data_IF_633923176859
#
_entry.id   IF_633923176859
#
_cell.length_a   1.000
_cell.length_b   1.000
_cell.length_c   1.000
_cell.angle_alpha   90.00
_cell.angle_beta   90.00
_cell.angle_gamma   90.00
#
_symmetry.space_group_name_H-M   'P 1'
#
loop_
_entity.id
_entity.type
_entity.pdbx_description
1 polymer ?
#
# COMPACT_ATOMS: atom_id res chain seq x y z
N UNK A 1 -3.40 26.66 -15.15
CA UNK A 1 -3.18 27.86 -14.59
C UNK A 1 -2.00 28.16 -14.12
N UNK A 2 -0.94 28.77 -14.70
CA UNK A 2 0.57 28.56 -14.18
C UNK A 2 0.63 29.46 -12.57
N UNK A 3 1.44 28.62 -12.28
CA UNK A 3 1.77 29.06 -10.52
C UNK A 3 2.36 30.48 -10.13
N UNK A 4 1.90 31.26 -9.46
CA UNK A 4 2.18 32.63 -9.03
C UNK A 4 3.65 32.61 -8.38
N UNK A 5 4.44 33.39 -8.48
CA UNK A 5 5.73 33.48 -7.52
C UNK A 5 5.27 32.73 -6.21
N UNK A 6 4.53 33.61 -5.44
CA UNK A 6 4.46 32.68 -4.13
C UNK A 6 4.52 31.29 -4.28
N UNK A 7 3.57 30.71 -4.47
CA UNK A 7 3.14 29.02 -4.94
C UNK A 7 4.47 28.44 -5.13
N UNK A 8 4.87 29.08 -6.08
CA UNK A 8 6.21 28.58 -6.86
C UNK A 8 7.33 28.51 -5.34
N UNK A 9 7.24 29.67 -4.41
CA UNK A 9 8.46 29.46 -3.65
C UNK A 9 7.73 28.38 -2.37
N UNK A 10 6.49 28.46 -2.34
CA UNK A 10 5.95 27.23 -1.34
C UNK A 10 6.13 25.97 -1.51
N UNK A 11 5.67 25.67 -3.50
CA UNK A 11 6.63 24.29 -3.85
C UNK A 11 7.70 23.79 -3.36
N UNK A 12 9.01 24.59 -3.61
CA UNK A 12 10.04 24.68 -3.29
C UNK A 12 10.40 24.33 -2.25
N UNK A 13 9.95 25.47 -0.86
CA UNK A 13 9.61 24.59 0.71
C UNK A 13 9.23 23.32 1.04
N UNK A 14 8.09 22.38 0.27
CA UNK A 14 7.84 21.27 0.22
C UNK A 14 8.81 20.86 0.02
N UNK A 15 8.81 21.05 -1.74
CA UNK A 15 9.75 19.57 -1.86
C UNK A 15 11.41 20.01 -1.23
N UNK A 16 11.51 20.78 -0.93
CA UNK A 16 13.40 20.60 0.26
C UNK A 16 12.32 20.04 1.57
N UNK A 17 11.31 20.35 2.02
CA UNK A 17 11.03 19.32 3.43
C UNK A 17 11.26 18.33 2.99
N UNK A 18 10.43 17.42 2.23
CA UNK A 18 10.22 16.37 1.66
C UNK A 18 11.37 15.76 1.47
N UNK A 19 12.64 16.08 0.53
CA UNK A 19 13.95 15.87 0.37
C UNK A 19 14.46 15.40 1.62
N UNK A 20 14.77 16.24 2.49
CA UNK A 20 15.42 16.54 3.81
C UNK A 20 15.11 15.02 4.87
N UNK A 21 13.41 14.72 4.61
CA UNK A 21 12.94 13.40 5.03
C UNK A 21 12.91 12.42 4.79
N UNK A 22 13.52 12.49 3.53
CA UNK A 22 13.82 10.87 2.72
C UNK A 22 15.55 10.54 2.88
N UNK A 23 16.37 11.72 2.73
CA UNK A 23 17.88 11.45 2.94
C UNK A 23 17.96 11.62 4.78
N UNK A 24 17.10 11.35 5.29
CA UNK A 24 17.11 10.95 6.47
C UNK A 24 17.38 9.60 7.05
N UNK A 25 18.69 9.45 8.16
CA UNK A 25 18.65 7.65 7.83
C UNK A 25 17.36 7.59 9.25
N UNK A 26 16.37 6.22 9.11
CA UNK A 26 15.75 5.57 9.73
C UNK A 26 16.42 4.21 10.64
N UNK A 27 15.99 4.42 11.86
CA UNK A 27 15.98 2.98 12.26
C UNK A 27 15.70 1.57 12.10
N UNK A 28 16.31 0.46 12.63
CA UNK A 28 15.51 -0.54 12.44
C UNK A 28 14.12 -0.51 13.06
N UNK A 29 13.05 -1.01 12.73
CA UNK A 29 12.01 -1.21 12.90
C UNK A 29 11.49 -2.43 14.20
N UNK A 30 12.52 -3.27 14.56
CA UNK A 30 12.92 -4.27 15.43
C UNK A 30 12.70 -3.55 17.03
N UNK A 31 12.02 -3.59 17.86
CA UNK A 31 11.97 -3.01 19.27
C UNK A 31 13.06 -3.15 19.63
N UNK A 32 13.75 -2.13 20.28
CA UNK A 32 15.26 -2.07 21.15
C UNK A 32 16.27 -2.46 20.18
N UNK A 33 16.40 -2.75 18.81
CA UNK A 33 17.42 -1.94 17.70
C UNK A 33 18.32 -1.04 17.65
N UNK A 34 19.22 -0.62 17.64
CA UNK A 34 19.71 0.67 17.42
C UNK A 34 20.70 0.43 15.94
N UNK A 35 20.28 -0.47 15.08
CA UNK A 35 21.01 -0.48 13.76
C UNK A 35 19.70 0.67 12.81
N UNK A 36 20.76 0.87 11.91
CA UNK A 36 20.26 1.48 10.90
C UNK A 36 19.25 0.28 9.78
N UNK A 37 18.41 1.24 9.53
CA UNK A 37 17.65 0.09 8.41
C UNK A 37 17.71 0.52 6.72
N UNK A 38 18.07 -0.98 6.20
CA UNK A 38 18.32 -0.90 5.06
C UNK A 38 16.95 -0.78 4.22
N UNK A 39 16.83 -0.93 2.68
CA UNK A 39 15.92 -0.82 1.93
C UNK A 39 15.24 -2.76 2.33
N UNK A 40 14.12 -2.73 2.71
CA UNK A 40 13.37 -4.00 2.56
C UNK A 40 12.56 -4.35 2.20
N UNK A 41 12.77 -5.10 1.09
CA UNK A 41 11.26 -5.61 -0.42
C UNK A 41 10.46 -6.27 0.43
N UNK A 42 8.83 -5.37 0.19
CA UNK A 42 7.95 -6.55 0.53
C UNK A 42 7.46 -7.71 0.22
N UNK A 43 7.68 -7.93 -1.05
CA UNK A 43 7.80 -8.94 -2.07
C UNK A 43 8.87 -9.54 -2.29
N UNK A 44 9.73 -10.62 -2.50
CA UNK A 44 11.25 -10.76 -3.27
C UNK A 44 11.65 -10.68 -4.67
N UNK A 45 12.48 -10.63 -4.31
CA UNK A 45 12.78 -9.55 -5.88
C UNK A 45 12.95 -11.04 -6.67
N UNK A 46 13.57 -11.95 -6.48
CA UNK A 46 14.39 -13.11 -7.57
C UNK A 46 13.18 -14.09 -7.58
N UNK A 47 12.21 -14.19 -6.80
CA UNK A 47 11.17 -15.54 -6.91
C UNK A 47 10.04 -14.79 -7.07
N UNK A 48 9.31 -13.61 -6.67
CA UNK A 48 8.47 -13.23 -7.33
C UNK A 48 8.12 -12.09 -7.79
N UNK A 49 8.66 -10.95 -7.80
CA UNK A 49 8.55 -9.87 -8.73
C UNK A 49 9.38 -10.02 -9.95
N UNK A 50 10.56 -10.83 -10.10
CA UNK A 50 11.37 -11.46 -11.18
C UNK A 50 10.12 -12.15 -12.19
N UNK A 51 9.11 -12.49 -12.39
CA UNK A 51 7.94 -13.23 -12.82
C UNK A 51 7.44 -12.59 -13.84
N UNK A 52 7.02 -10.87 -13.12
CA UNK A 52 6.41 -9.89 -13.75
C UNK A 52 7.47 -8.60 -14.41
N UNK A 53 8.79 -8.72 -14.28
CA UNK A 53 9.42 -7.66 -14.00
C UNK A 53 9.61 -7.36 -16.24
N UNK A 54 9.69 -6.14 -16.19
CA UNK A 54 10.26 -5.91 -18.12
C UNK A 54 11.44 -5.08 -17.99
N UNK A 55 12.52 -5.32 -18.66
CA UNK A 55 13.79 -4.64 -18.65
C UNK A 55 14.32 -4.28 -17.65
N UNK A 56 14.07 -4.58 -16.57
CA UNK A 56 14.59 -4.70 -15.00
C UNK A 56 13.52 -3.17 -14.61
N UNK A 57 12.38 -3.37 -14.78
CA UNK A 57 11.35 -2.24 -14.46
C UNK A 57 9.94 -2.47 -14.41
N UNK A 58 9.11 -2.02 -13.45
CA UNK A 58 7.51 -1.86 -12.95
C UNK A 58 7.21 -0.56 -13.09
N UNK A 59 6.01 -0.83 -12.81
CA UNK A 59 4.93 0.40 -12.92
C UNK A 59 4.29 0.54 -11.44
N UNK A 60 4.60 1.72 -10.90
CA UNK A 60 4.15 1.84 -9.45
C UNK A 60 3.21 3.21 -9.33
N UNK A 61 2.44 3.04 -8.62
CA UNK A 61 2.21 4.59 -7.54
C UNK A 61 3.10 5.84 -7.60
N UNK A 62 3.69 6.75 -7.49
CA UNK A 62 5.09 7.56 -6.98
C UNK A 62 3.89 9.20 -7.13
N UNK A 63 4.77 9.73 -6.00
CA UNK A 63 4.24 11.23 -6.43
C UNK A 63 4.36 12.00 -7.52
N UNK A 64 3.74 12.82 -8.27
CA UNK A 64 3.74 13.66 -9.00
C UNK A 64 4.45 14.63 -8.88
N UNK A 65 4.92 15.21 -9.78
CA UNK A 65 5.47 16.60 -9.66
C UNK A 65 4.78 17.72 -9.06
N UNK A 66 4.90 18.29 -7.93
CA UNK A 66 4.12 18.99 -7.34
C UNK A 66 4.00 20.68 -7.81
N UNK A 67 5.12 20.77 -8.69
CA UNK A 67 4.85 22.41 -9.73
C UNK A 67 3.74 21.52 -10.78
N UNK A 68 3.36 20.40 -10.84
CA UNK A 68 2.03 20.24 -11.79
C UNK A 68 1.44 20.11 -11.19
N UNK A 69 0.94 19.85 -10.20
CA UNK A 69 -0.36 19.52 -9.34
C UNK A 69 -1.36 21.03 -9.24
N UNK A 70 -2.31 20.57 -10.03
CA UNK A 70 -3.01 21.09 -10.01
C UNK A 70 -4.53 20.41 -9.53
N UNK A 71 -5.81 21.32 -9.71
CA UNK A 71 -7.08 20.41 -9.59
C UNK A 71 -7.93 19.67 -10.26
N UNK A 72 -7.15 18.96 -11.29
CA UNK A 72 -7.76 18.45 -12.28
C UNK A 72 -6.37 17.62 -12.52
N UNK A 73 -5.04 17.29 -11.89
CA UNK A 73 -3.85 16.12 -12.32
C UNK A 73 -4.32 15.51 -10.85
N UNK A 74 -3.98 14.38 -10.93
CA UNK A 74 -3.37 13.88 -9.82
C UNK A 74 -2.48 13.59 -8.98
N UNK A 75 -2.34 13.81 -7.62
CA UNK A 75 -0.90 14.38 -7.21
C UNK A 75 -0.10 13.26 -6.92
N UNK A 76 -0.31 11.72 -7.44
CA UNK A 76 0.55 10.56 -7.89
C UNK A 76 0.21 10.67 -8.88
N UNK A 77 1.18 9.12 -9.70
CA UNK A 77 1.27 8.82 -10.70
C UNK A 77 1.82 7.47 -11.14
N UNK A 78 1.60 6.65 -12.21
CA UNK A 78 2.15 5.57 -12.60
C UNK A 78 3.75 6.19 -13.15
N UNK A 79 4.60 5.37 -12.59
CA UNK A 79 6.11 5.21 -12.93
C UNK A 79 6.76 4.43 -12.75
N UNK A 80 7.52 4.24 -14.10
CA UNK A 80 8.58 3.31 -14.32
C UNK A 80 9.30 3.08 -13.08
N UNK A 81 9.78 1.86 -12.24
CA UNK A 81 10.57 1.45 -11.16
C UNK A 81 11.39 0.77 -11.53
N UNK A 82 12.83 0.64 -10.95
CA UNK A 82 13.88 -0.42 -11.31
C UNK A 82 13.34 -1.17 -10.00
N UNK A 83 13.97 -2.58 -10.35
CA UNK A 83 13.69 -3.77 -9.34
C UNK A 83 13.89 -3.15 -8.10
N UNK A 84 14.87 -2.60 -7.52
CA UNK A 84 15.68 -2.50 -6.76
C UNK A 84 14.98 -1.38 -5.62
N UNK A 85 14.11 -1.01 -6.50
CA UNK A 85 13.24 0.35 -5.98
C UNK A 85 11.73 0.01 -5.77
N UNK A 86 11.23 -1.00 -6.41
CA UNK A 86 10.31 -1.84 -5.93
C UNK A 86 9.38 -2.16 -4.97
N UNK A 87 8.23 -1.45 -4.29
CA UNK A 87 7.57 -1.74 -3.33
C UNK A 87 9.00 -2.32 -1.78
N UNK A 88 9.85 -1.11 -1.89
CA UNK A 88 10.93 -1.49 -1.07
C UNK A 88 11.06 0.03 -0.09
N UNK A 89 11.54 -0.07 1.28
CA UNK A 89 11.18 0.88 2.48
C UNK A 89 12.40 0.79 3.55
N UNK A 90 12.74 1.46 4.28
CA UNK A 90 14.41 1.71 5.23
C UNK A 90 12.67 1.24 6.06
N UNK A 91 12.96 -0.40 6.51
CA UNK A 91 12.60 -1.21 7.46
C UNK A 91 13.46 -1.80 8.64
N UNK A 92 14.20 -2.38 8.11
CA UNK A 92 14.34 -2.95 8.86
C UNK A 92 16.63 -3.35 8.87
N UNK A 93 17.24 -3.92 9.87
CA UNK A 93 18.56 -3.51 9.63
C UNK A 93 19.03 -4.90 8.97
N UNK A 94 19.94 -4.94 8.33
CA UNK A 94 20.18 -6.48 7.39
C UNK A 94 20.36 -7.27 8.05
N UNK A 95 20.59 -7.23 9.66
CA UNK A 95 20.56 -8.50 10.20
C UNK A 95 18.97 -9.39 10.33
N UNK A 96 17.75 -8.59 10.82
CA UNK A 96 16.68 -8.65 11.18
C UNK A 96 16.36 -9.00 10.30
N UNK A 97 16.16 -8.33 8.66
CA UNK A 97 15.71 -8.64 7.47
C UNK A 97 15.95 -10.33 6.93
N UNK A 98 17.33 -10.30 7.32
CA UNK A 98 17.35 -11.40 6.62
C UNK A 98 16.85 -13.15 7.57
N UNK A 99 17.20 -12.38 9.52
CA UNK A 99 16.90 -13.87 10.04
C UNK A 99 15.19 -13.63 9.69
N UNK A 100 14.12 -13.22 10.27
CA UNK A 100 13.09 -13.13 10.15
C UNK A 100 12.76 -13.10 9.24
N UNK A 101 13.06 -12.71 7.94
CA UNK A 101 12.06 -13.03 6.88
C UNK A 101 12.81 -14.49 6.29
N UNK A 102 14.22 -14.86 6.30
CA UNK A 102 14.84 -15.40 5.84
C UNK A 102 13.57 -17.11 4.79
N UNK A 103 12.25 -17.37 5.61
CA UNK A 103 11.53 -18.46 4.94
C UNK A 103 10.69 -18.00 3.80
N UNK A 104 10.20 -16.38 4.01
CA UNK A 104 10.24 -15.76 2.56
C UNK A 104 11.23 -15.20 1.63
N UNK A 105 11.73 -15.27 1.82
CA UNK A 105 13.37 -14.84 0.23
C UNK A 105 13.41 -16.13 -0.05
N UNK A 106 12.38 -17.53 0.15
CA UNK A 106 13.01 -18.67 -0.40
C UNK A 106 12.48 -18.33 -1.95
N UNK A 107 12.69 -18.73 -3.15
CA UNK A 107 12.49 -19.08 -4.31
C UNK A 107 10.83 -19.10 -4.69
N UNK A 108 10.38 -20.28 -3.49
CA UNK A 108 9.02 -20.49 -3.57
C UNK A 108 8.67 -20.75 -2.19
N UNK A 109 8.38 -20.04 -1.73
CA UNK A 109 7.61 -19.42 0.09
C UNK A 109 6.39 -20.50 -0.33
N UNK A 110 5.96 -21.36 0.85
CA UNK A 110 5.21 -22.15 0.95
C UNK A 110 3.68 -20.87 1.40
N UNK A 111 3.12 -20.34 0.54
CA UNK A 111 2.18 -19.76 1.02
C UNK A 111 0.91 -20.32 1.19
N UNK A 112 0.98 -21.33 1.85
CA UNK A 112 -0.42 -22.28 2.46
C UNK A 112 0.01 -22.11 4.15
N UNK A 113 1.70 -22.34 4.34
CA UNK A 113 1.99 -22.27 5.48
C UNK A 113 1.47 -21.03 6.70
N UNK A 114 0.77 -20.71 7.63
CA UNK A 114 0.16 -19.70 8.85
C UNK A 114 1.45 -18.71 8.46
N UNK A 115 2.61 -19.05 9.19
CA UNK A 115 3.79 -18.35 9.52
C UNK A 115 4.20 -17.90 8.33
N UNK A 116 4.42 -18.61 7.41
CA UNK A 116 4.79 -17.40 6.10
C UNK A 116 4.06 -16.24 5.57
N UNK A 117 2.34 -16.49 6.39
CA UNK A 117 1.80 -15.24 5.77
C UNK A 117 1.61 -14.11 6.87
N UNK A 118 1.76 -14.77 8.18
CA UNK A 118 2.18 -13.46 9.14
C UNK A 118 3.51 -13.02 9.10
N UNK A 119 4.62 -13.77 8.58
CA UNK A 119 5.79 -13.02 7.79
C UNK A 119 5.28 -11.77 6.77
N UNK A 120 4.40 -12.40 5.50
CA UNK A 120 4.44 -11.09 5.03
C UNK A 120 3.78 -9.88 5.47
N UNK A 121 2.21 -10.46 6.38
CA UNK A 121 1.79 -9.19 7.24
C UNK A 121 2.39 -8.51 7.73
N UNK A 122 3.38 -9.27 8.50
CA UNK A 122 4.29 -8.14 9.65
C UNK A 122 5.39 -7.00 8.60
N UNK A 123 5.93 -7.50 7.94
CA UNK A 123 6.90 -6.95 6.61
C UNK A 123 5.68 -5.80 5.91
N UNK A 124 4.63 -6.03 5.46
CA UNK A 124 3.46 -5.05 5.24
C UNK A 124 3.50 -3.92 6.20
N UNK A 125 2.91 -4.55 7.28
CA UNK A 125 2.26 -3.55 8.25
C UNK A 125 3.45 -2.40 8.55
N UNK A 126 4.74 -2.98 8.85
CA UNK A 126 5.98 -2.37 8.84
C UNK A 126 6.17 -0.92 7.95
N UNK A 127 6.08 -1.53 6.76
CA UNK A 127 6.09 -0.66 5.93
C UNK A 127 4.91 0.64 5.56
N UNK A 128 3.64 0.41 5.99
CA UNK A 128 2.95 0.96 6.00
C UNK A 128 3.01 2.25 7.24
N UNK A 129 3.30 1.52 7.92
CA UNK A 129 3.47 2.37 9.71
C UNK A 129 4.77 3.43 9.34
N UNK A 130 5.85 2.77 8.37
CA UNK A 130 6.77 3.58 7.88
C UNK A 130 6.41 4.90 7.27
N UNK A 131 5.50 5.02 6.31
CA UNK A 131 4.73 5.71 5.48
C UNK A 131 3.85 6.69 6.19
N UNK A 132 2.91 6.25 7.58
CA UNK A 132 2.17 7.20 8.07
C UNK A 132 3.32 7.46 9.01
N UNK A 133 4.30 6.98 9.29
CA UNK A 133 5.15 7.94 10.27
C UNK A 133 5.75 9.33 9.45
N UNK A 134 6.30 8.87 8.07
CA UNK A 134 6.90 9.80 6.99
C UNK A 134 5.68 11.02 6.81
N UNK A 135 4.95 10.65 6.78
CA UNK A 135 3.98 11.71 6.17
C UNK A 135 3.45 12.46 7.66
N UNK A 136 3.18 12.21 9.06
CA UNK A 136 2.89 12.43 10.14
C UNK A 136 3.99 13.51 10.55
N UNK A 137 5.56 13.10 9.78
CA UNK A 137 6.89 14.21 10.31
C UNK A 137 6.82 15.29 9.11
N UNK A 138 6.16 14.93 7.95
CA UNK A 138 6.10 15.61 6.85
C UNK A 138 5.32 17.18 7.02
N UNK A 139 3.81 16.68 7.54
CA UNK A 139 3.05 17.40 8.36
C UNK A 139 3.61 18.33 9.57
N UNK A 140 4.24 17.50 10.69
CA UNK A 140 4.48 18.60 11.24
C UNK A 140 5.70 19.36 10.86
N UNK A 141 6.44 19.20 9.80
CA UNK A 141 7.72 20.04 9.33
C UNK A 141 6.77 21.57 8.82
N UNK A 142 5.42 21.55 8.22
CA UNK A 142 5.04 21.62 7.36
C UNK A 142 4.26 22.99 8.37
N UNK A 143 3.70 22.52 9.57
CA UNK A 143 2.66 23.53 11.20
C UNK A 143 4.17 24.08 11.44
N UNK A 144 5.32 23.87 11.42
CA UNK A 144 6.66 24.47 12.27
C UNK A 144 6.80 25.50 11.26
N UNK A 145 6.59 25.33 10.10
CA UNK A 145 7.44 26.51 8.90
C UNK A 145 6.77 27.76 9.44
N UNK A 146 7.90 28.35 9.56
CA UNK A 146 7.77 30.00 9.49
C UNK A 146 7.31 31.02 8.40
N UNK A 147 7.33 30.27 7.28
CA UNK A 147 7.57 30.42 5.47
C UNK A 147 6.31 30.22 4.85
N UNK A 148 5.74 29.17 5.60
CA UNK A 148 4.89 28.55 4.79
C UNK A 148 3.29 29.14 5.41
N UNK A 149 2.35 29.57 4.39
CA UNK A 149 1.24 30.03 4.58
C UNK A 149 0.12 29.35 4.27
N UNK A 150 -0.65 28.29 5.23
CA UNK A 150 -0.96 27.34 5.26
C UNK A 150 -2.41 27.19 6.43
N UNK A 151 -3.50 26.81 5.87
CA UNK A 151 -4.62 26.75 7.39
C UNK A 151 -3.74 25.49 7.84
N UNK A 152 -2.91 26.10 9.23
CA UNK A 152 -3.07 25.38 10.31
C UNK A 152 -4.43 24.43 10.43
N UNK A 153 -5.14 24.64 10.96
CA UNK A 153 -6.06 23.51 11.33
C UNK A 153 -6.51 22.22 10.10
N UNK A 154 -6.43 22.88 9.57
CA UNK A 154 -6.03 21.62 7.92
C UNK A 154 -5.09 20.67 7.75
N UNK A 155 -3.77 21.70 8.03
CA UNK A 155 -2.75 20.42 7.93
C UNK A 155 -2.78 19.67 9.40
N UNK A 156 -3.11 20.15 10.67
CA UNK A 156 -3.34 19.40 12.09
C UNK A 156 -4.08 18.20 11.80
N UNK A 157 -5.57 18.78 11.00
CA UNK A 157 -6.27 17.07 10.95
C UNK A 157 -5.43 16.21 9.65
N UNK A 158 -4.56 16.63 8.85
CA UNK A 158 -3.83 15.54 8.30
C UNK A 158 -2.85 14.85 8.86
N UNK A 159 -1.75 15.39 9.67
CA UNK A 159 -0.92 14.89 10.84
C UNK A 159 -1.78 13.74 11.48
N UNK A 160 -2.88 14.05 12.29
CA UNK A 160 -3.47 13.76 13.12
C UNK A 160 -3.94 12.33 12.75
N UNK A 161 -4.22 12.21 11.34
CA UNK A 161 -4.92 11.56 11.04
C UNK A 161 -4.03 10.08 10.52
N UNK A 162 -2.67 10.54 10.10
CA UNK A 162 -1.45 9.85 9.88
C UNK A 162 -1.01 9.20 11.61
N UNK A 163 -1.16 10.01 12.57
CA UNK A 163 -1.00 9.72 13.72
C UNK A 163 -1.72 8.87 14.37
N UNK A 164 -2.95 8.60 13.68
CA UNK A 164 -3.78 7.81 14.49
C UNK A 164 -3.77 6.18 13.74
N UNK A 165 -3.83 6.54 12.43
CA UNK A 165 -2.99 5.20 11.54
C UNK A 165 -1.76 4.52 12.13
N UNK A 166 -0.88 5.41 12.47
CA UNK A 166 0.12 4.74 13.13
C UNK A 166 -0.03 3.97 14.73
N UNK A 167 -0.74 4.73 15.09
CA UNK A 167 -0.90 3.72 16.69
C UNK A 167 -2.33 2.19 16.34
N UNK A 168 -2.97 2.33 14.86
CA UNK A 168 -3.94 1.04 14.90
C UNK A 168 -2.48 0.44 14.16
N UNK A 169 -1.92 0.71 13.44
CA UNK A 169 -0.87 -0.26 12.74
C UNK A 169 0.06 -0.96 14.03
N UNK A 170 0.73 0.13 14.69
CA UNK A 170 1.30 -0.39 16.08
C UNK A 170 0.55 -1.74 16.69
N UNK A 171 -0.91 -1.12 16.83
CA UNK A 171 -1.45 -2.47 17.61
C UNK A 171 -1.52 -3.91 16.91
N UNK A 172 -2.17 -3.50 15.62
CA UNK A 172 -1.75 -4.57 14.49
C UNK A 172 -0.49 -5.83 14.45
N UNK A 173 0.49 -5.11 14.56
CA UNK A 173 1.64 -5.04 14.62
C UNK A 173 2.13 -6.02 15.97
N UNK A 174 1.54 -5.89 16.71
CA UNK A 174 1.82 -6.22 18.28
C UNK A 174 1.27 -7.85 18.39
N UNK A 175 -0.18 -7.88 17.66
CA UNK A 175 -0.87 -8.93 17.76
C UNK A 175 0.05 -10.06 16.84
N UNK A 176 0.44 -9.49 15.11
CA UNK A 176 1.26 -10.26 14.88
C UNK A 176 2.35 -10.84 15.11
N UNK A 177 3.08 -10.28 15.77
CA UNK A 177 4.29 -10.83 16.79
C UNK A 177 4.30 -11.78 17.61
N UNK A 178 3.16 -11.59 18.20
CA UNK A 178 2.43 -12.74 19.59
C UNK A 178 2.45 -13.96 18.79
N UNK A 179 1.29 -13.75 17.83
CA UNK A 179 0.70 -14.84 16.83
C UNK A 179 2.57 -15.76 15.92
N UNK A 180 3.40 -14.92 15.73
CA UNK A 180 4.68 -15.39 15.33
C UNK A 180 5.33 -15.76 16.37
N UNK A 181 4.91 -15.25 17.41
CA UNK A 181 6.26 -16.08 18.86
C UNK A 181 5.12 -17.22 19.75
N UNK A 182 3.73 -17.33 19.42
CA UNK A 182 2.95 -18.31 20.24
C UNK A 182 1.67 -18.67 18.89
N UNK A 183 1.43 -18.76 18.28
CA UNK A 183 0.21 -19.31 17.58
C UNK A 183 -0.96 -19.98 17.69
N UNK A 184 -1.46 -18.74 18.48
CA UNK A 184 -3.15 -18.86 18.75
C UNK A 184 -4.20 -19.16 17.99
N UNK A 185 -3.99 -18.37 16.40
CA UNK A 185 -4.70 -18.20 15.02
C UNK A 185 -5.67 -17.64 15.21
N UNK A 186 -5.35 -16.58 15.79
CA UNK A 186 -6.22 -15.18 15.74
C UNK A 186 -6.23 -14.30 14.19
N UNK A 187 -5.72 -14.97 13.62
CA UNK A 187 -5.15 -14.79 11.91
C UNK A 187 -6.16 -15.62 11.24
N UNK A 188 -7.46 -15.06 10.59
CA UNK A 188 -7.40 -16.32 9.45
C UNK A 188 -7.58 -15.51 8.40
N UNK A 189 -7.18 -16.62 7.15
CA UNK A 189 -6.57 -15.95 5.84
C UNK A 189 -7.35 -17.15 4.70
N UNK A 190 -7.94 -16.21 3.78
CA UNK A 190 -8.43 -16.91 2.41
C UNK A 190 -7.40 -16.54 1.53
N UNK A 191 -7.47 -17.65 0.82
CA UNK A 191 -6.42 -17.99 -0.11
C UNK A 191 -6.76 -18.03 -1.61
N UNK A 192 -6.66 -17.12 -2.49
CA UNK A 192 -7.59 -17.06 -3.62
C UNK A 192 -6.18 -17.77 -4.28
N UNK A 193 -6.40 -18.16 -5.76
CA UNK A 193 -5.60 -18.47 -7.03
C UNK A 193 -6.49 -18.34 -8.40
N UNK A 194 -5.50 -17.40 -9.12
CA UNK A 194 -5.76 -17.44 -10.61
C UNK A 194 -4.72 -17.48 -11.54
N UNK A 195 -4.95 -18.05 -12.95
CA UNK A 195 -3.71 -18.16 -14.08
C UNK A 195 -3.04 -16.49 -13.55
N UNK A 196 -2.02 -16.51 -14.15
CA UNK A 196 -0.97 -15.13 -13.88
C UNK A 196 -1.65 -13.89 -14.58
N UNK A 197 -1.51 -12.99 -13.57
CA UNK A 197 -2.07 -12.06 -13.82
C UNK A 197 -0.82 -10.81 -13.51
N UNK A 198 -0.33 -9.89 -14.52
CA UNK A 198 0.89 -9.60 -13.84
C UNK A 198 1.00 -8.11 -13.16
N UNK A 199 0.24 -7.71 -11.85
CA UNK A 199 0.26 -7.39 -10.56
C UNK A 199 0.58 -7.53 -9.38
N UNK A 200 0.97 -6.98 -8.59
CA UNK A 200 1.21 -7.40 -7.24
C UNK A 200 0.85 -6.28 -5.83
N UNK A 201 0.65 -6.87 -4.99
CA UNK A 201 0.77 -6.11 -3.80
C UNK A 201 0.77 -6.65 -2.37
N UNK A 202 1.43 -5.64 -1.80
CA UNK A 202 1.52 -5.93 0.36
C UNK A 202 0.95 -5.02 0.57
N UNK A 203 -0.10 -4.63 1.31
CA UNK A 203 -0.64 -3.83 2.50
C UNK A 203 -1.59 -3.96 3.42
N UNK A 204 -1.72 -3.31 4.08
CA UNK A 204 -2.85 -3.38 5.57
C UNK A 204 -3.60 -2.72 5.01
N UNK A 205 -4.86 -2.22 5.65
CA UNK A 205 -5.85 -1.64 4.93
C UNK A 205 -7.03 -1.61 6.47
N UNK A 206 -8.10 -0.43 6.05
CA UNK A 206 -8.85 -0.89 6.86
C UNK A 206 -10.01 -0.88 5.80
N UNK A 207 -11.29 -1.29 6.32
CA UNK A 207 -12.24 -0.92 5.81
C UNK A 207 -13.51 -0.14 6.93
N UNK A 208 -12.84 0.37 7.74
CA UNK A 208 -13.74 1.28 8.59
C UNK A 208 -14.00 2.72 7.65
N UNK A 209 -15.20 3.13 7.20
CA UNK A 209 -15.51 4.53 7.14
C UNK A 209 -15.67 5.19 7.79
N UNK A 210 -15.87 4.74 9.25
CA UNK A 210 -16.73 6.40 10.06
C UNK A 210 -15.04 6.42 11.14
N UNK A 211 -14.83 8.11 10.05
CA UNK A 211 -13.97 9.25 10.84
C UNK A 211 -14.60 9.55 12.23
N UNK A 212 -15.40 9.23 12.50
CA UNK A 212 -15.67 9.60 14.05
C UNK A 212 -15.01 8.27 15.11
N UNK A 213 -14.34 7.25 14.90
CA UNK A 213 -13.31 6.58 15.35
C UNK A 213 -12.32 6.45 15.48
N UNK A 214 -11.67 8.15 14.78
CA UNK A 214 -10.22 8.48 15.06
C UNK A 214 -9.56 8.57 15.96
N UNK A 215 -10.58 8.75 17.39
CA UNK A 215 -10.28 9.10 18.50
C UNK A 215 -10.65 7.79 19.20
N UNK A 216 -11.19 6.90 19.34
CA UNK A 216 -11.56 5.64 19.94
C UNK A 216 -10.44 5.06 20.34
N UNK A 217 -10.36 4.57 21.48
CA UNK A 217 -9.70 3.35 21.82
C UNK A 217 -10.14 1.37 21.18
N UNK A 218 -11.34 2.07 20.46
CA UNK A 218 -11.17 0.61 20.00
C UNK A 218 -10.19 -0.28 19.33
N UNK A 219 -10.09 -1.32 18.59
CA UNK A 219 -9.36 -2.39 17.78
C UNK A 219 -9.62 -1.87 16.60
N UNK A 220 -8.24 -1.51 15.74
CA UNK A 220 -8.67 -1.52 14.10
C UNK A 220 -9.05 -2.63 13.74
N UNK A 221 -10.68 -2.41 13.25
CA UNK A 221 -10.99 -3.37 11.62
C UNK A 221 -10.26 -3.44 10.70
N UNK A 222 -9.23 -3.94 10.58
CA UNK A 222 -8.16 -4.31 9.38
C UNK A 222 -7.79 -5.51 9.11
N UNK A 223 -7.41 -5.23 7.86
CA UNK A 223 -6.73 -7.13 7.14
C UNK A 223 -5.56 -6.31 6.57
N UNK A 224 -5.33 -7.36 5.74
CA UNK A 224 -3.84 -7.41 5.13
C UNK A 224 -4.22 -8.15 3.86
N UNK A 225 -3.53 -7.52 2.84
CA UNK A 225 -3.78 -8.13 1.41
C UNK A 225 -2.52 -8.60 0.70
N UNK A 226 -2.21 -9.33 -0.19
CA UNK A 226 -0.80 -9.81 -0.40
C UNK A 226 -1.37 -10.62 -1.78
N UNK A 227 -0.83 -9.56 -2.99
CA UNK A 227 -1.34 -10.29 -4.44
C UNK A 227 0.42 -10.55 -4.77
N UNK A 228 0.41 -11.71 -4.99
CA UNK A 228 1.90 -12.51 -5.18
C UNK A 228 1.47 -12.90 -6.53
N UNK A 229 2.02 -13.13 -7.72
CA UNK A 229 2.54 -13.24 -9.10
C UNK A 229 3.62 -14.61 -8.73
N UNK A 230 3.36 -16.08 -8.43
CA UNK A 230 4.09 -16.71 -8.63
C UNK A 230 3.64 -18.26 -8.94
N UNK A 231 4.80 -19.01 -9.41
CA UNK A 231 4.70 -20.12 -10.11
C UNK A 231 3.62 -20.29 -11.16
N UNK A 232 3.44 -18.90 -12.51
CA UNK A 232 2.39 -19.47 -13.18
C UNK A 232 1.24 -18.71 -13.39
N UNK A 233 0.97 -18.60 -11.77
CA UNK A 233 -0.34 -18.23 -10.95
C UNK A 233 -0.38 -16.83 -10.18
N UNK A 234 -1.92 -16.21 -9.96
CA UNK A 234 -1.80 -15.08 -9.15
C UNK A 234 -2.30 -15.25 -7.90
N UNK A 235 -1.55 -15.34 -7.00
CA UNK A 235 -1.84 -15.76 -5.26
C UNK A 235 -2.69 -14.39 -4.62
N UNK A 236 -3.89 -14.26 -4.36
CA UNK A 236 -4.86 -13.31 -3.50
C UNK A 236 -4.56 -13.71 -2.02
N UNK A 237 -4.03 -13.15 -0.89
CA UNK A 237 -3.94 -13.77 0.27
C UNK A 237 -4.34 -12.65 1.22
N UNK A 238 -5.59 -12.74 1.53
CA UNK A 238 -6.53 -12.17 2.65
C UNK A 238 -6.61 -12.39 4.24
N UNK A 239 -6.07 -11.92 4.92
CA UNK A 239 -5.49 -12.14 6.30
C UNK A 239 -6.67 -11.05 6.96
N UNK A 240 -7.10 -11.33 7.94
CA UNK A 240 -7.79 -10.84 9.03
C UNK A 240 -7.85 -11.54 10.32
N UNK A 241 -8.10 -10.20 11.55
CA UNK A 241 -8.57 -10.50 13.20
C UNK A 241 -9.78 -11.44 13.15
N UNK A 242 -10.48 -12.75 13.40
CA UNK A 242 -11.43 -12.99 13.85
C UNK A 242 -12.30 -12.38 14.60
N UNK A 243 -11.40 -11.92 15.75
CA UNK A 243 -12.28 -11.16 16.79
C UNK A 243 -12.72 -9.41 16.28
N UNK A 244 -12.35 -9.15 15.19
CA UNK A 244 -12.58 -7.80 15.14
C UNK A 244 -13.53 -7.68 13.64
N UNK A 245 -13.62 -8.55 13.18
CA UNK A 245 -14.59 -8.70 11.91
C UNK A 245 -15.31 -8.43 11.61
N UNK A 246 -16.08 -6.99 11.27
CA UNK A 246 -16.95 -6.50 11.49
C UNK A 246 -18.16 -6.86 9.81
N UNK A 247 -19.65 -6.24 9.61
CA UNK A 247 -20.26 -6.78 8.85
C UNK A 247 -19.89 -6.06 7.35
N UNK A 248 -19.43 -5.34 7.50
CA UNK A 248 -18.88 -4.42 6.15
C UNK A 248 -17.55 -5.28 6.04
N UNK A 249 -16.62 -5.77 6.37
CA UNK A 249 -15.34 -6.70 6.08
C UNK A 249 -15.85 -7.79 5.80
N UNK A 250 -17.00 -8.31 6.30
CA UNK A 250 -17.25 -10.08 6.18
C UNK A 250 -17.52 -9.67 4.66
N UNK A 251 -18.68 -8.79 4.98
CA UNK A 251 -19.34 -8.85 3.09
C UNK A 251 -18.45 -8.57 2.20
N UNK A 252 -17.29 -7.61 1.92
CA UNK A 252 -16.25 -7.24 1.49
C UNK A 252 -15.65 -8.61 0.73
N UNK A 253 -14.91 -9.18 1.95
CA UNK A 253 -14.17 -10.94 1.92
C UNK A 253 -15.14 -11.90 1.22
N UNK A 254 -16.76 -12.18 1.32
CA UNK A 254 -17.16 -12.65 0.61
C UNK A 254 -17.48 -12.14 -0.66
N UNK A 255 -17.26 -10.97 -0.91
CA UNK A 255 -16.97 -10.61 -2.53
C UNK A 255 -15.50 -11.23 -3.14
N UNK A 256 -14.89 -11.66 -2.51
CA UNK A 256 -13.74 -12.02 -2.95
C UNK A 256 -13.52 -13.19 -2.55
N UNK A 257 -14.03 -14.33 -2.11
CA UNK A 257 -14.60 -15.77 -1.94
C UNK A 257 -15.47 -16.21 -3.16
N UNK A 258 -15.87 -15.24 -3.68
CA UNK A 258 -17.25 -15.35 -4.83
C UNK A 258 -16.67 -14.96 -6.33
N UNK A 259 -15.57 -14.28 -6.21
CA UNK A 259 -14.45 -13.65 -7.29
C UNK A 259 -14.64 -14.59 -8.24
N UNK A 260 -15.07 -14.62 -9.25
CA UNK A 260 -15.08 -14.70 -11.16
C UNK A 260 -14.31 -14.31 -11.79
N UNK A 261 -13.94 -14.50 -12.72
CA UNK A 261 -13.05 -13.89 -14.18
C UNK A 261 -13.38 -12.31 -14.59
N UNK A 262 -14.70 -12.04 -14.71
CA UNK A 262 -15.23 -10.72 -14.61
C UNK A 262 -15.40 -9.91 -13.40
N UNK A 263 -15.73 -10.39 -12.38
CA UNK A 263 -15.76 -9.79 -11.28
C UNK A 263 -14.30 -9.51 -10.65
N UNK A 264 -13.36 -9.75 -11.10
CA UNK A 264 -11.78 -10.14 -10.72
C UNK A 264 -11.20 -8.78 -10.94
N UNK A 265 -11.24 -8.54 -12.31
CA UNK A 265 -10.41 -6.73 -12.25
C UNK A 265 -11.70 -5.42 -11.54
N UNK A 266 -12.74 -6.02 -11.76
CA UNK A 266 -13.51 -4.72 -11.17
C UNK A 266 -13.39 -4.71 -9.20
N UNK A 267 -13.35 -5.49 -8.72
CA UNK A 267 -12.02 -6.00 -7.50
C UNK A 267 -11.03 -5.53 -7.34
N UNK A 268 -10.09 -5.70 -8.15
CA UNK A 268 -8.96 -5.33 -7.98
C UNK A 268 -8.43 -3.74 -8.26
N UNK A 269 -9.93 -3.19 -9.07
CA UNK A 269 -9.63 -1.74 -9.47
C UNK A 269 -10.53 -1.04 -8.00
N UNK A 270 -11.37 -1.57 -7.55
CA UNK A 270 -11.64 -0.88 -6.08
C UNK A 270 -10.29 -0.99 -5.00
N UNK A 271 -10.41 -2.04 -5.23
CA UNK A 271 -8.84 -2.41 -4.03
C UNK A 271 -7.63 -1.34 -4.55
N UNK A 272 -7.18 -1.21 -5.83
CA UNK A 272 -5.92 -0.32 -5.91
C UNK A 272 -6.60 1.17 -6.05
N UNK A 273 -7.92 1.95 -6.34
CA UNK A 273 -8.82 3.13 -6.20
C UNK A 273 -8.60 3.65 -4.65
N UNK A 274 -9.33 2.38 -3.92
CA UNK A 274 -10.01 3.23 -2.52
C UNK A 274 -8.99 2.18 -1.25
N UNK A 275 -8.86 1.47 -1.55
CA UNK A 275 -8.13 0.77 -0.14
C UNK A 275 -6.20 0.64 -0.03
N UNK A 276 -5.92 0.20 -0.95
CA UNK A 276 -4.34 0.10 -0.81
C UNK A 276 -3.57 1.13 -1.77
N UNK A 277 -2.44 1.82 -1.28
CA UNK A 277 -1.55 2.35 -1.68
C UNK A 277 -0.44 1.63 -2.21
N UNK A 278 0.01 0.59 -1.97
CA UNK A 278 1.12 0.14 -2.03
C UNK A 278 0.91 -1.31 -2.93
N UNK A 279 0.82 -1.36 -4.52
CA UNK A 279 0.78 -2.03 -5.30
C UNK A 279 1.18 -1.77 -6.80
N UNK A 280 1.62 -2.61 -7.75
CA UNK A 280 2.47 -2.18 -8.81
C UNK A 280 1.67 -3.64 -9.61
N UNK A 281 2.57 -3.17 -11.14
CA UNK A 281 2.18 -3.64 -11.96
C UNK A 281 3.30 -3.93 -13.05
N UNK A 282 3.23 -5.18 -14.00
CA UNK A 282 4.37 -5.00 -15.39
C UNK A 282 4.13 -3.80 -16.07
N UNK A 283 5.16 -3.20 -16.85
CA UNK A 283 5.07 -2.18 -17.58
C UNK A 283 4.38 -2.45 -19.04
N UNK A 284 4.19 -4.14 -19.12
CA UNK A 284 3.06 -4.54 -20.75
C UNK A 284 1.76 -4.22 -20.12
N UNK A 285 1.46 -4.79 -18.97
CA UNK A 285 0.22 -4.41 -18.40
C UNK A 285 -0.39 -2.83 -18.73
N UNK A 286 0.71 -1.97 -18.23
CA UNK A 286 0.17 -0.96 -17.76
C UNK A 286 -0.17 -0.08 -19.39
N UNK A 287 0.99 -0.54 -20.01
CA UNK A 287 0.32 -0.07 -21.59
C UNK A 287 -0.62 -0.62 -22.13
N UNK A 288 -1.14 -1.97 -21.35
CA UNK A 288 -2.55 -2.34 -22.38
C UNK A 288 -3.65 -1.85 -21.89
N UNK A 289 -3.60 -1.10 -20.63
CA UNK A 289 -4.33 -0.56 -19.90
C UNK A 289 -5.48 0.66 -21.17
N UNK A 290 -6.30 0.90 -21.30
CA UNK A 290 -6.74 2.08 -22.05
C UNK A 290 -6.53 3.31 -20.82
N UNK A 291 -6.42 4.05 -21.65
CA UNK A 291 -5.91 5.85 -21.35
C UNK A 291 -7.38 6.43 -20.45
N UNK A 292 -8.48 5.67 -20.96
CA UNK A 292 -9.70 6.35 -20.59
C UNK A 292 -10.09 5.81 -19.15
N UNK A 293 -9.95 4.55 -18.62
CA UNK A 293 -9.65 4.06 -17.53
C UNK A 293 -8.03 4.20 -16.57
N UNK A 294 -7.46 4.80 -16.94
CA UNK A 294 -6.67 5.46 -16.19
C UNK A 294 -6.84 6.52 -16.16
N UNK A 295 -7.59 7.14 -16.65
CA UNK A 295 -8.07 8.95 -16.12
C UNK A 295 -9.05 8.50 -15.49
N UNK A 296 -10.31 7.49 -15.26
CA UNK A 296 -11.05 6.93 -14.44
C UNK A 296 -10.17 7.18 -13.11
N UNK A 297 -9.75 5.70 -13.31
CA UNK A 297 -8.85 5.46 -11.82
C UNK A 297 -8.34 7.10 -11.26
N UNK A 298 -7.80 8.02 -11.61
CA UNK A 298 -7.20 9.31 -10.89
C UNK A 298 -8.40 10.06 -10.27
N UNK A 299 -9.68 9.89 -11.19
CA UNK A 299 -10.72 10.62 -10.58
C UNK A 299 -11.00 10.38 -9.87
N UNK A 300 -11.15 8.59 -9.84
CA UNK A 300 -11.98 8.54 -8.48
C UNK A 300 -10.75 8.59 -7.14
N UNK A 301 -9.57 8.16 -7.74
CA UNK A 301 -8.83 8.22 -6.59
C UNK A 301 -8.65 9.77 -5.70
N UNK A 302 -8.81 10.78 -6.98
CA UNK A 302 -8.60 12.34 -6.27
C UNK A 302 -10.59 12.47 -5.14
N UNK A 303 -11.14 11.87 -6.05
CA UNK A 303 -12.25 12.19 -5.44
C UNK A 303 -12.69 11.80 -4.33
N UNK A 304 -11.79 10.42 -3.84
CA UNK A 304 -11.74 9.99 -2.47
C UNK A 304 -11.12 10.59 -1.45
N UNK A 305 -9.83 10.93 -1.92
CA UNK A 305 -8.83 12.38 -1.24
C UNK A 305 -9.82 13.60 -0.77
N UNK A 306 -10.38 13.79 -1.85
CA UNK A 306 -11.83 15.05 -1.68
C UNK A 306 -12.59 15.01 -0.50
N UNK A 307 -13.14 13.75 -0.65
CA UNK A 307 -14.23 13.40 0.16
C UNK A 307 -14.52 12.89 1.73
N UNK A 308 -13.22 12.61 1.45
CA UNK A 308 -12.70 11.52 3.05
C UNK A 308 -14.56 10.13 3.05
N UNK A 309 -14.19 10.36 1.86
CA UNK A 309 -15.68 8.70 1.87
C UNK A 309 -14.76 7.65 1.48
N UNK A 310 -14.67 6.57 1.82
CA UNK A 310 -13.92 5.69 1.76
C UNK A 310 -15.05 4.49 1.40
N UNK A 311 -16.19 4.64 1.27
CA UNK A 311 -17.37 3.48 0.91
C UNK A 311 -17.81 4.43 -0.90
N UNK A 312 -16.59 5.15 -1.60
CA UNK A 312 -17.08 5.25 -2.74
C UNK A 312 -16.76 3.71 -3.43
N UNK A 313 -17.46 3.03 -3.75
CA UNK A 313 -17.45 1.98 -4.99
C UNK A 313 -16.98 2.16 -6.42
N UNK A 314 -16.36 1.61 -6.49
CA UNK A 314 -15.83 1.96 -7.98
C UNK A 314 -16.80 0.75 -8.89
N UNK A 315 -17.65 1.16 -9.97
CA UNK A 315 -18.29 0.95 -10.45
C UNK A 315 -17.55 0.41 -12.20
N UNK A 316 -16.26 0.94 -12.40
CA UNK A 316 -15.58 0.51 -13.81
C UNK A 316 -14.50 -0.60 -13.07
N UNK A 317 -14.10 -1.44 -14.41
CA UNK A 317 -12.87 -2.41 -14.50
C UNK A 317 -11.85 -1.55 -14.91
N UNK A 318 -10.88 -1.24 -14.43
CA UNK A 318 -9.67 -0.40 -14.85
C UNK A 318 -8.75 -1.67 -16.00
N UNK A 319 -8.92 -2.93 -15.69
CA UNK A 319 -8.44 -4.23 -16.51
C UNK A 319 -9.35 -4.05 -17.88
N UNK A 320 -10.30 -3.67 -18.46
CA UNK A 320 -11.18 -4.28 -19.65
C UNK A 320 -10.74 -4.33 -20.67
N UNK A 321 -11.65 -5.56 -21.49
CA UNK A 321 -11.04 -5.34 -22.81
C UNK A 321 -9.68 -6.38 -23.18
N UNK A 322 -9.16 -5.85 -24.36
CA UNK A 322 -7.73 -7.20 -24.33
C UNK A 322 -6.64 -7.58 -23.42
N UNK A 323 -7.24 -6.63 -22.44
CA UNK A 323 -6.03 -6.66 -21.31
C UNK A 323 -6.23 -8.03 -20.53
N UNK A 324 -7.83 -8.76 -20.44
CA UNK A 324 -7.80 -9.85 -20.25
C UNK A 324 -7.50 -11.40 -20.88
N UNK A 325 -7.43 -11.10 -22.54
CA UNK A 325 -7.39 -11.90 -23.37
C UNK A 325 -6.05 -12.30 -23.33
N UNK A 326 -5.28 -11.69 -23.13
CA UNK A 326 -3.54 -11.45 -23.28
C UNK A 326 -3.27 -12.63 -22.10
N UNK A 327 -3.58 -12.76 -21.16
CA UNK A 327 -3.08 -13.28 -19.86
C UNK A 327 -3.71 -14.45 -19.33
N UNK A 328 -4.39 -14.89 -20.67
CA UNK A 328 -5.35 -16.32 -20.64
C UNK A 328 -6.19 -16.48 -19.51
N UNK A 329 -6.63 -16.09 -18.34
CA UNK A 329 -7.82 -15.91 -17.66
C UNK A 329 -8.65 -16.32 -17.81
N UNK A 330 -9.00 -17.60 -18.18
CA UNK A 330 -10.25 -18.77 -18.33
C UNK A 330 -10.36 -19.46 -17.54
#
# INVERSE_FOLDING_TARGET
MLLNKAQIENVKILKQIRRNLKDKKRGCMVDGCKENAINSHLLQRHGILNNIIEDGHMMELRPNDMFKWNREESPIVFKRVGLNDAISYPLFCNHHDTEIFAEIENSAPDLYSYRTRLLFSYRAICADEYKKRFEAEYFDRIINSRTLDFDHTYMCKFRDSFCAGVRDLCQFKSIILEELASPSHRMEFVHLEFPIFPVYASSPFSYETNLNKLNSSDMWDGGVIHIIPLNDKLHILWGYLKDSLNKDMEEYINKWRNVNKESLGVLLTDLFTQRIEIFGMSPSLYRSINKINVEKYFKSQLKSYQTYDMNLCVDFNMFEGDVWDNYNLI
#
